data_IF_041602741598
#
_entry.id   IF_041602741598
#
_cell.length_a   1.000
_cell.length_b   1.000
_cell.length_c   1.000
_cell.angle_alpha   90.00
_cell.angle_beta   90.00
_cell.angle_gamma   90.00
#
_symmetry.space_group_name_H-M   'P 1'
#
loop_
_entity.id
_entity.type
_entity.pdbx_description
1 polymer ?
#
# COMPACT_ATOMS: atom_id res chain seq x y z
N UNK A 1 41.13 -51.45 -0.67
CA UNK A 1 41.12 -50.02 -1.65
C UNK A 1 40.54 -48.74 -1.20
N UNK A 2 41.21 -48.03 -1.12
CA UNK A 2 41.03 -46.42 -0.27
C UNK A 2 41.16 -45.85 -1.92
N UNK A 3 40.01 -44.56 -1.58
CA UNK A 3 39.80 -43.42 -2.43
C UNK A 3 39.77 -42.48 -1.50
N UNK A 4 40.72 -41.64 -1.53
CA UNK A 4 40.33 -40.43 -0.79
C UNK A 4 40.67 -39.01 -2.06
N UNK A 5 39.38 -38.72 -1.75
CA UNK A 5 39.35 -37.27 -2.43
C UNK A 5 39.37 -36.48 -1.70
N UNK A 6 40.58 -35.52 -2.71
CA UNK A 6 41.41 -34.24 -1.77
C UNK A 6 40.29 -33.41 -2.41
N UNK A 7 39.50 -32.48 -1.61
CA UNK A 7 38.80 -30.98 -1.92
C UNK A 7 39.79 -30.04 -1.77
N UNK A 8 39.94 -29.23 -3.44
CA UNK A 8 40.77 -27.91 -3.42
C UNK A 8 39.94 -26.98 -2.84
N UNK A 9 40.84 -26.31 -1.84
CA UNK A 9 40.24 -25.01 -1.61
C UNK A 9 40.60 -24.12 -2.66
N UNK A 10 39.61 -23.93 -3.07
CA UNK A 10 39.20 -22.56 -4.30
C UNK A 10 39.43 -21.05 -3.60
N UNK A 11 40.70 -20.58 -3.16
CA UNK A 11 40.56 -19.38 -2.44
C UNK A 11 40.28 -18.34 -3.36
N UNK A 12 38.64 -17.54 -3.41
CA UNK A 12 38.49 -16.26 -3.93
C UNK A 12 39.29 -14.82 -3.54
N UNK A 13 40.11 -14.31 -4.72
CA UNK A 13 40.27 -13.33 -4.15
C UNK A 13 39.20 -11.59 -4.42
N UNK A 14 39.17 -11.35 -3.31
CA UNK A 14 38.13 -10.65 -2.89
C UNK A 14 38.91 -9.15 -4.19
N UNK A 15 38.03 -8.65 -4.58
CA UNK A 15 38.77 -7.59 -5.79
C UNK A 15 38.32 -6.64 -4.54
N UNK A 16 39.74 -5.64 -4.72
CA UNK A 16 39.48 -4.16 -4.05
C UNK A 16 39.28 -3.46 -5.10
N UNK A 17 38.46 -2.56 -4.98
CA UNK A 17 37.98 -1.79 -5.58
C UNK A 17 37.21 -0.86 -4.99
N UNK A 18 36.79 0.41 -4.37
CA UNK A 18 36.59 1.37 -4.15
C UNK A 18 37.52 2.19 -2.87
N UNK A 19 38.07 2.78 -3.81
CA UNK A 19 38.86 3.86 -2.96
C UNK A 19 38.47 5.09 -4.41
N UNK A 20 38.00 6.19 -3.54
CA UNK A 20 37.65 7.41 -4.03
C UNK A 20 36.76 7.94 -4.60
N UNK A 21 35.62 8.32 -3.29
CA UNK A 21 34.36 9.17 -3.64
C UNK A 21 34.66 9.79 -2.44
N UNK A 22 34.48 11.52 -2.44
CA UNK A 22 34.80 12.03 -1.49
C UNK A 22 33.27 12.10 -0.54
N UNK A 23 32.99 12.58 0.62
CA UNK A 23 32.63 11.90 1.35
C UNK A 23 30.96 13.21 1.35
N UNK A 24 31.46 14.06 0.77
CA UNK A 24 30.54 15.82 0.49
C UNK A 24 29.34 14.86 -0.80
N UNK A 25 29.75 14.08 -1.52
CA UNK A 25 28.33 13.70 -2.65
C UNK A 25 27.68 13.19 -2.12
N UNK A 26 27.72 12.44 -1.25
CA UNK A 26 26.32 11.83 -0.47
C UNK A 26 25.44 12.42 0.16
N UNK A 27 25.78 13.59 1.01
CA UNK A 27 25.01 14.61 1.64
C UNK A 27 23.79 15.01 0.66
N UNK A 28 24.77 15.24 -0.60
CA UNK A 28 23.88 16.63 -1.09
C UNK A 28 22.29 15.64 -2.48
N UNK A 29 22.84 14.57 -2.44
CA UNK A 29 22.08 13.82 -3.05
C UNK A 29 20.69 13.16 -2.10
N UNK A 30 20.71 12.59 -1.05
CA UNK A 30 19.66 12.43 0.41
C UNK A 30 18.90 13.53 0.10
N UNK A 31 19.18 14.85 0.53
CA UNK A 31 18.90 15.58 0.81
C UNK A 31 17.83 16.63 -0.09
N UNK A 32 18.15 16.14 -1.29
CA UNK A 32 17.44 16.32 -2.44
C UNK A 32 16.13 15.93 -3.07
N UNK A 33 16.40 14.92 -2.78
CA UNK A 33 15.58 13.19 -2.60
C UNK A 33 14.10 13.69 -1.84
N UNK A 34 14.72 14.00 -0.24
CA UNK A 34 13.65 14.04 1.16
C UNK A 34 12.79 15.08 0.55
N UNK A 35 13.80 16.45 -0.31
CA UNK A 35 12.69 17.95 -0.55
C UNK A 35 11.88 17.53 -1.73
N UNK A 36 11.63 16.92 -2.09
CA UNK A 36 10.54 16.37 -3.68
C UNK A 36 9.74 15.68 -2.86
N UNK A 37 9.92 15.56 -1.54
CA UNK A 37 8.57 14.70 -1.26
C UNK A 37 7.56 15.23 -0.10
N UNK A 38 8.30 16.67 0.25
CA UNK A 38 7.70 16.79 1.09
C UNK A 38 7.05 18.49 0.66
N UNK A 39 7.04 18.61 -0.70
CA UNK A 39 6.29 19.72 -1.32
C UNK A 39 5.01 19.67 -2.15
N UNK A 40 4.02 18.31 -1.79
CA UNK A 40 2.97 18.24 -1.82
C UNK A 40 2.39 19.06 -0.88
N UNK A 41 2.20 19.63 -0.11
CA UNK A 41 1.62 20.19 1.67
C UNK A 41 0.43 20.90 0.83
N UNK A 42 -0.65 20.67 -0.05
CA UNK A 42 -1.91 21.20 -0.45
C UNK A 42 -2.67 21.25 1.11
N UNK A 43 -2.90 22.35 1.66
CA UNK A 43 -3.83 21.99 3.09
C UNK A 43 -5.07 21.87 2.40
N UNK A 44 -5.83 21.24 2.93
CA UNK A 44 -7.37 20.75 2.77
C UNK A 44 -7.76 19.75 3.55
N UNK A 45 -8.35 20.16 4.64
CA UNK A 45 -8.97 19.22 5.83
C UNK A 45 -10.11 18.00 4.60
N UNK A 46 -10.11 18.00 3.01
CA UNK A 46 -10.78 17.57 2.18
C UNK A 46 -10.45 16.30 1.62
N UNK A 47 -11.18 14.95 1.62
CA UNK A 47 -10.94 14.13 1.14
C UNK A 47 -10.44 14.20 -0.47
N UNK A 48 -9.21 14.32 -0.78
CA UNK A 48 -8.95 14.69 -2.09
C UNK A 48 -9.48 13.43 -3.18
N UNK A 49 -9.74 13.65 -4.35
CA UNK A 49 -9.39 12.43 -5.67
C UNK A 49 -8.34 11.41 -5.24
N UNK A 50 -6.74 12.24 -5.20
CA UNK A 50 -5.80 11.06 -4.80
C UNK A 50 -5.55 9.99 -4.19
N UNK A 51 -6.42 10.77 -2.64
CA UNK A 51 -7.12 9.32 -1.59
C UNK A 51 -7.71 8.84 -1.97
N UNK A 52 -8.81 8.99 -2.50
CA UNK A 52 -9.97 8.10 -2.95
C UNK A 52 -9.22 7.11 -3.58
N UNK A 53 -8.21 7.90 -4.67
CA UNK A 53 -7.40 6.32 -5.41
C UNK A 53 -6.87 5.90 -5.00
N UNK A 54 -5.79 6.37 -4.38
CA UNK A 54 -5.03 5.57 -2.94
C UNK A 54 -5.80 4.58 -2.40
N UNK A 55 -6.63 4.81 -1.62
CA UNK A 55 -7.81 3.75 -0.69
C UNK A 55 -8.56 2.83 -1.94
N UNK A 56 -8.47 3.24 -3.11
CA UNK A 56 -8.96 2.04 -4.13
C UNK A 56 -8.20 1.22 -4.30
N UNK A 57 -6.56 1.56 -4.62
CA UNK A 57 -5.44 1.11 -5.00
C UNK A 57 -5.28 -0.56 -4.08
N UNK A 58 -5.32 0.40 -2.66
CA UNK A 58 -4.88 -0.57 -1.37
C UNK A 58 -5.81 -1.48 -0.94
N UNK A 59 -6.90 -0.68 -0.93
CA UNK A 59 -8.33 -2.24 -1.22
C UNK A 59 -8.22 -3.33 -2.31
N UNK A 60 -7.58 -2.74 -3.66
CA UNK A 60 -7.45 -3.70 -4.29
C UNK A 60 -6.72 -4.57 -4.46
N UNK A 61 -5.56 -4.06 -4.02
CA UNK A 61 -4.16 -5.12 -3.82
C UNK A 61 -4.25 -5.91 -2.74
N UNK A 62 -5.08 -5.68 -1.50
CA UNK A 62 -5.23 -6.08 -0.05
C UNK A 62 -6.21 -7.23 0.13
N UNK A 63 -7.22 -7.30 -1.09
CA UNK A 63 -8.88 -7.72 -0.96
C UNK A 63 -8.64 -8.35 -2.48
N UNK A 64 -7.75 -8.40 -3.33
CA UNK A 64 -7.59 -8.97 -4.88
C UNK A 64 -8.83 -8.92 -5.38
N UNK A 65 -9.88 -7.63 -5.34
CA UNK A 65 -10.65 -7.06 -5.21
C UNK A 65 -11.17 -6.75 -7.00
N UNK A 66 -12.29 -7.79 -7.53
CA UNK A 66 -12.69 -7.61 -8.69
C UNK A 66 -13.12 -6.26 -9.07
N UNK A 67 -13.93 -5.30 -8.35
CA UNK A 67 -14.48 -4.13 -8.21
C UNK A 67 -14.21 -3.36 -6.94
N UNK A 68 -13.77 -1.86 -7.15
CA UNK A 68 -13.78 -1.10 -5.63
C UNK A 68 -14.72 0.56 -6.22
N UNK A 69 -15.48 0.19 -5.40
CA UNK A 69 -15.86 1.89 -5.73
C UNK A 69 -15.96 2.60 -4.34
N UNK A 70 -14.89 3.76 -4.01
CA UNK A 70 -14.89 5.08 -3.38
C UNK A 70 -15.77 6.50 -3.47
N UNK A 71 -16.62 6.39 -3.04
CA UNK A 71 -16.93 8.00 -3.19
C UNK A 71 -17.27 8.63 -2.18
N UNK A 72 -17.10 9.83 -2.81
CA UNK A 72 -17.81 11.28 -0.90
C UNK A 72 -19.02 11.72 -1.00
N UNK A 73 -19.40 10.99 -0.02
CA UNK A 73 -21.05 11.52 0.02
C UNK A 73 -21.18 12.60 0.18
N UNK A 74 -20.60 13.21 1.30
CA UNK A 74 -20.82 14.93 1.44
C UNK A 74 -20.43 16.26 0.65
N UNK A 75 -19.93 15.33 -0.64
CA UNK A 75 -18.63 16.76 -1.11
C UNK A 75 -18.14 17.60 -0.13
N UNK A 76 -17.58 17.02 0.83
CA UNK A 76 -16.82 18.11 1.84
C UNK A 76 -16.05 17.28 2.08
N UNK A 77 -15.67 16.52 1.21
CA UNK A 77 -14.20 15.46 1.50
C UNK A 77 -14.15 14.85 3.13
N UNK A 78 -15.37 15.25 3.91
CA UNK A 78 -15.15 14.34 5.21
C UNK A 78 -15.47 12.89 5.02
N UNK A 79 -16.60 12.05 4.26
CA UNK A 79 -17.62 11.37 4.38
C UNK A 79 -17.32 10.22 3.36
N UNK A 80 -16.96 9.16 3.28
CA UNK A 80 -16.71 7.94 2.42
C UNK A 80 -17.99 7.26 2.23
N UNK A 81 -18.46 6.75 1.22
CA UNK A 81 -19.06 5.51 0.63
C UNK A 81 -18.18 4.38 0.52
N UNK A 82 -17.99 3.07 0.57
CA UNK A 82 -17.28 1.83 0.14
C UNK A 82 -17.86 1.31 -0.48
N UNK A 83 -17.84 0.46 -1.95
CA UNK A 83 -18.72 -0.71 -2.13
C UNK A 83 -17.40 -1.71 -2.80
N UNK A 84 -17.27 -2.91 -2.20
CA UNK A 84 -15.86 -3.63 -2.61
C UNK A 84 -16.41 -5.24 -3.19
N UNK A 85 -16.55 -5.34 -4.56
CA UNK A 85 -16.28 -7.11 -4.87
C UNK A 85 -15.63 -7.60 -4.94
N UNK A 86 -15.34 -9.04 -3.71
CA UNK A 86 -13.66 -10.02 -3.85
C UNK A 86 -14.44 -11.42 -3.52
N UNK A 87 -13.81 -12.35 -4.25
CA UNK A 87 -13.87 -13.37 -4.13
C UNK A 87 -13.26 -13.79 -2.72
N UNK A 88 -12.72 -13.23 -2.11
CA UNK A 88 -12.14 -13.18 -0.29
C UNK A 88 -13.11 -13.08 0.33
N UNK A 89 -14.50 -12.74 0.11
CA UNK A 89 -15.23 -12.62 0.79
C UNK A 89 -16.30 -13.96 0.84
N UNK A 90 -15.76 -14.54 0.22
CA UNK A 90 -16.75 -15.63 0.33
C UNK A 90 -16.99 -16.81 1.64
N UNK A 91 -17.76 -17.23 2.09
CA UNK A 91 -18.05 -17.78 3.05
C UNK A 91 -17.54 -16.82 4.32
N UNK A 92 -17.37 -15.75 4.52
CA UNK A 92 -17.31 -15.02 5.87
C UNK A 92 -18.64 -13.93 5.97
N UNK A 93 -18.82 -13.89 7.14
CA UNK A 93 -19.89 -13.18 7.74
C UNK A 93 -19.34 -11.82 7.09
N UNK A 94 -20.63 -10.93 7.34
CA UNK A 94 -20.16 -9.50 7.03
C UNK A 94 -19.24 -8.44 7.33
N UNK A 95 -19.62 -8.85 8.68
CA UNK A 95 -18.72 -8.49 9.68
C UNK A 95 -16.89 -8.27 9.98
N UNK A 96 -17.29 -10.03 9.60
CA UNK A 96 -15.91 -10.04 8.73
C UNK A 96 -15.14 -9.83 7.32
N UNK A 97 -16.02 -9.65 6.91
CA UNK A 97 -15.34 -8.91 5.41
C UNK A 97 -15.31 -7.21 5.96
N UNK A 98 -16.04 -6.16 6.03
CA UNK A 98 -16.10 -5.20 6.56
C UNK A 98 -14.89 -4.99 7.57
N UNK A 99 -14.45 -5.70 8.45
CA UNK A 99 -13.03 -5.64 9.39
C UNK A 99 -11.93 -5.81 7.98
N UNK A 100 -11.82 -6.86 6.91
CA UNK A 100 -10.68 -7.07 6.38
C UNK A 100 -10.25 -5.75 5.25
N UNK A 101 -11.88 -5.28 4.77
CA UNK A 101 -11.43 -3.59 4.19
C UNK A 101 -10.88 -2.62 5.10
N UNK A 102 -11.43 -2.43 6.38
CA UNK A 102 -10.70 -1.49 7.38
C UNK A 102 -9.33 -1.87 7.89
N UNK A 103 -9.21 -2.62 7.61
CA UNK A 103 -7.59 -3.49 8.07
C UNK A 103 -6.68 -2.72 6.63
N UNK A 104 -7.13 -2.66 5.36
CA UNK A 104 -6.67 -2.15 4.18
C UNK A 104 -6.24 -1.05 4.08
N UNK A 105 -7.61 0.03 4.55
CA UNK A 105 -7.64 1.61 4.57
C UNK A 105 -7.15 1.79 6.60
N UNK A 106 -6.48 1.11 7.14
CA UNK A 106 -6.70 1.76 8.64
C UNK A 106 -5.53 3.22 8.58
N UNK A 107 -4.64 3.38 7.79
CA UNK A 107 -3.81 4.22 8.17
C UNK A 107 -4.15 5.35 7.25
N UNK A 108 -5.14 5.38 6.25
CA UNK A 108 -6.12 6.67 5.92
C UNK A 108 -7.04 7.17 6.97
N UNK A 109 -7.80 6.13 7.85
CA UNK A 109 -8.23 6.76 8.59
C UNK A 109 -7.87 7.37 9.73
N UNK A 110 -6.01 6.99 10.17
CA UNK A 110 -6.08 6.72 11.32
C UNK A 110 -5.13 8.04 11.31
N UNK A 111 -4.73 9.14 10.40
CA UNK A 111 -4.15 9.50 9.65
C UNK A 111 -4.42 10.21 8.67
N UNK A 112 -5.33 10.24 7.95
CA UNK A 112 -6.04 10.36 6.78
C UNK A 112 -7.12 11.99 7.70
N UNK A 113 -7.48 12.75 6.25
CA UNK A 113 -8.69 13.98 6.16
C UNK A 113 -9.94 12.40 6.51
N UNK A 114 -9.80 11.32 6.27
CA UNK A 114 -11.27 10.73 6.45
C UNK A 114 -11.75 10.54 7.69
N UNK A 115 -13.29 11.27 7.75
CA UNK A 115 -13.40 11.23 9.60
C UNK A 115 -14.58 9.85 9.60
N UNK A 116 -14.95 9.92 8.56
CA UNK A 116 -16.50 8.90 8.57
C UNK A 116 -16.64 7.67 7.77
N UNK A 117 -16.47 6.20 7.58
CA UNK A 117 -16.99 5.58 6.26
C UNK A 117 -18.73 5.85 7.01
N UNK A 118 -19.24 6.40 5.71
CA UNK A 118 -21.23 6.31 6.03
C UNK A 118 -21.69 4.75 5.54
N UNK A 119 -21.09 4.56 4.37
CA UNK A 119 -21.52 3.25 4.16
C UNK A 119 -20.84 2.55 3.51
N UNK A 120 -20.53 0.95 4.15
CA UNK A 120 -19.67 -0.31 3.44
C UNK A 120 -20.60 -1.24 2.78
N UNK A 121 -20.59 -1.54 1.70
CA UNK A 121 -20.92 -2.51 0.52
C UNK A 121 -19.69 -3.60 0.90
N UNK A 122 -20.08 -4.78 1.36
CA UNK A 122 -19.20 -5.66 0.77
C UNK A 122 -19.80 -7.05 0.50
N UNK A 123 -19.68 -7.50 -1.02
CA UNK A 123 -20.19 -8.25 -1.84
C UNK A 123 -19.45 -9.65 -2.63
N UNK A 124 -19.76 -10.37 -3.01
CA UNK A 124 -18.99 -11.63 -3.30
C UNK A 124 -19.21 -11.31 -5.05
N UNK A 125 -18.43 -11.90 -5.64
CA UNK A 125 -18.83 -11.47 -7.37
C UNK A 125 -20.28 -12.36 -7.66
N UNK A 126 -20.64 -13.25 -7.24
CA UNK A 126 -22.09 -14.03 -7.31
C UNK A 126 -23.30 -12.73 -6.27
N UNK A 127 -22.93 -12.52 -5.59
CA UNK A 127 -24.06 -11.27 -4.99
C UNK A 127 -23.95 -10.03 -5.60
N UNK A 128 -22.70 -9.76 -6.23
CA UNK A 128 -23.18 -8.81 -7.13
C UNK A 128 -23.60 -8.74 -8.74
N UNK A 129 -23.77 -10.20 -8.65
CA UNK A 129 -24.50 -10.56 -10.51
C UNK A 129 -25.98 -10.52 -10.30
N UNK A 130 -26.19 -10.61 -9.08
CA UNK A 130 -27.90 -10.51 -9.42
C UNK A 130 -28.63 -9.40 -9.02
#
# INVERSE_FOLDING_TARGET
>A
MSFTARFANLVNPVARCATGMPARARHAVVTRMQRAMFASGGAGDNITEDLMNSMRGKISDGLEADSVIVRDESGNGRHVSIKVVSKMFEGKSSVNRQRMVYKTIWMELEQGPVHAVNEMVTLTPDEAAK
#
